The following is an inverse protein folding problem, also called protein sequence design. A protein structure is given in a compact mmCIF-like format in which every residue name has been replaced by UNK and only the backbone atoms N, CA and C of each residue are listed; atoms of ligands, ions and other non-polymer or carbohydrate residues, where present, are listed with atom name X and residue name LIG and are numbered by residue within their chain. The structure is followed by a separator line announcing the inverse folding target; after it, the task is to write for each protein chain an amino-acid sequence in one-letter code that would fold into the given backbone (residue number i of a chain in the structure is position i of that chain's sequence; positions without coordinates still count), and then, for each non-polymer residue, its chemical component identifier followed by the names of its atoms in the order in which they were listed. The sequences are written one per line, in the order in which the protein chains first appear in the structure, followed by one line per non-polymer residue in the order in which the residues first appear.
data_IF_493288085941
#
_entry.id   IF_493288085941
#
_cell.length_a   1.000
_cell.length_b   1.000
_cell.length_c   1.000
_cell.angle_alpha   90.00
_cell.angle_beta   90.00
_cell.angle_gamma   90.00
#
_symmetry.space_group_name_H-M   'P 1'
#
loop_
_entity.id
_entity.type
_entity.pdbx_description
1 polymer ?
#
# COMPACT_ATOMS: atom_id res chain seq x y z
N UNK A 1 29.06 -39.93 -0.94
CA UNK A 1 29.85 -37.98 -1.03
C UNK A 1 29.12 -37.37 -1.78
N UNK A 2 28.26 -37.61 -3.15
CA UNK A 2 27.72 -37.24 -3.79
C UNK A 2 25.95 -36.77 -3.44
N UNK A 3 25.65 -37.48 -2.93
CA UNK A 3 24.01 -37.44 -2.32
C UNK A 3 23.98 -36.64 -1.60
N UNK A 4 24.90 -36.64 -0.44
CA UNK A 4 25.25 -35.26 0.58
C UNK A 4 25.36 -33.85 0.20
N UNK A 5 25.99 -33.87 -0.97
CA UNK A 5 25.98 -32.68 -1.80
C UNK A 5 24.95 -32.33 -2.46
N UNK A 6 24.13 -33.30 -2.72
CA UNK A 6 22.53 -33.34 -4.00
C UNK A 6 21.69 -32.85 -2.45
N UNK A 7 21.42 -32.97 -1.72
CA UNK A 7 20.73 -33.14 -0.30
C UNK A 7 21.17 -31.52 0.02
N UNK A 8 22.55 -31.17 0.14
CA UNK A 8 22.38 -29.98 0.96
C UNK A 8 22.07 -28.62 -0.26
N UNK A 9 22.13 -28.85 -1.87
CA UNK A 9 21.62 -28.22 -2.79
C UNK A 9 20.08 -28.07 -2.75
N UNK A 10 19.46 -29.30 -2.20
CA UNK A 10 18.36 -29.18 -2.53
C UNK A 10 17.74 -28.63 -1.13
N UNK A 11 18.27 -28.60 0.10
CA UNK A 11 18.31 -27.62 1.06
C UNK A 11 18.10 -26.26 1.24
N UNK A 12 19.09 -25.94 0.52
CA UNK A 12 19.74 -24.23 0.31
C UNK A 12 18.02 -23.82 -0.70
N UNK A 13 18.20 -24.88 -1.73
CA UNK A 13 17.19 -24.08 -2.85
C UNK A 13 15.71 -23.94 -2.63
N UNK A 14 15.03 -25.14 -1.52
CA UNK A 14 13.98 -25.49 -0.48
C UNK A 14 13.97 -23.81 0.19
N UNK A 15 15.31 -23.63 0.88
CA UNK A 15 14.97 -22.94 1.69
C UNK A 15 15.23 -21.11 1.20
N UNK A 16 15.68 -20.92 -0.14
CA UNK A 16 15.11 -19.86 -0.70
C UNK A 16 13.97 -19.16 -1.45
N UNK A 17 13.48 -20.64 -2.35
CA UNK A 17 12.07 -20.63 -2.18
C UNK A 17 10.94 -20.55 -1.53
N UNK A 18 11.30 -21.17 -0.09
CA UNK A 18 10.26 -20.54 0.93
C UNK A 18 10.37 -19.27 1.42
N UNK A 19 11.98 -18.67 1.28
CA UNK A 19 11.86 -17.16 1.70
C UNK A 19 11.45 -16.37 0.72
N UNK A 20 11.79 -16.50 -0.92
CA UNK A 20 10.81 -15.94 -1.98
C UNK A 20 8.95 -16.19 -1.75
N UNK A 21 8.46 -17.11 -1.43
CA UNK A 21 7.09 -17.06 -1.03
C UNK A 21 7.00 -16.40 -0.09
N UNK A 22 7.66 -16.44 1.70
CA UNK A 22 7.13 -15.44 2.02
C UNK A 22 6.79 -14.39 1.79
N UNK A 23 8.27 -13.41 1.00
CA UNK A 23 8.37 -12.43 0.85
C UNK A 23 7.25 -11.67 -0.37
N UNK A 24 6.32 -12.75 -1.42
CA UNK A 24 5.38 -12.47 -2.29
C UNK A 24 4.33 -12.46 -1.36
N UNK A 25 3.90 -13.11 -0.08
CA UNK A 25 2.69 -13.65 0.84
C UNK A 25 2.57 -12.25 1.57
N UNK A 26 3.67 -11.40 1.95
CA UNK A 26 3.90 -10.25 2.76
C UNK A 26 3.17 -9.16 2.21
N UNK A 27 3.69 -9.60 0.53
CA UNK A 27 3.67 -7.80 -0.07
C UNK A 27 2.18 -8.14 -0.46
N UNK A 28 1.64 -9.54 -0.95
CA UNK A 28 -0.36 -9.42 -1.06
C UNK A 28 -0.66 -9.27 -0.06
N UNK A 29 -0.51 -9.77 1.58
CA UNK A 29 -1.16 -9.15 2.67
C UNK A 29 -1.05 -7.46 2.96
N UNK A 30 0.24 -7.09 2.69
CA UNK A 30 -0.08 -5.59 2.87
C UNK A 30 -0.46 -4.90 1.88
N UNK A 31 -0.58 -5.20 0.33
CA UNK A 31 -1.23 -4.50 -0.40
C UNK A 31 -2.99 -4.93 -0.43
N UNK A 32 -3.38 -5.85 -0.09
CA UNK A 32 -4.83 -6.28 0.84
C UNK A 32 -4.77 -5.70 1.90
N UNK A 33 -4.07 -5.03 2.70
CA UNK A 33 -4.14 -4.28 4.10
C UNK A 33 -4.66 -2.65 3.39
N UNK A 34 -3.63 -2.19 2.63
CA UNK A 34 -4.12 -0.88 2.49
C UNK A 34 -4.90 -0.62 1.36
N UNK A 35 -5.88 -1.62 0.78
CA UNK A 35 -7.03 -1.87 0.39
C UNK A 35 -8.07 -1.74 0.78
N UNK A 36 -8.01 -2.38 2.10
CA UNK A 36 -9.16 -2.61 3.02
C UNK A 36 -9.06 -1.25 4.06
N UNK A 37 -8.17 -0.94 4.06
CA UNK A 37 -7.77 0.52 4.61
C UNK A 37 -8.56 1.78 3.59
N UNK A 38 -8.21 1.71 2.54
CA UNK A 38 -8.76 2.57 2.06
C UNK A 38 -10.60 2.47 1.89
N UNK A 39 -11.16 1.39 1.67
CA UNK A 39 -11.98 1.14 0.99
C UNK A 39 -13.21 1.91 2.83
N UNK A 40 -12.40 1.33 3.95
CA UNK A 40 -13.17 1.51 4.98
C UNK A 40 -13.15 3.24 5.11
N UNK A 41 -12.08 3.67 4.43
CA UNK A 41 -11.78 5.37 5.02
C UNK A 41 -12.69 6.12 3.92
N UNK A 42 -13.03 5.78 2.75
CA UNK A 42 -13.95 6.63 1.72
C UNK A 42 -15.43 6.21 2.65
N UNK A 43 -15.82 4.87 2.92
CA UNK A 43 -17.06 4.44 3.48
C UNK A 43 -17.47 5.48 5.01
N UNK A 44 -16.41 5.54 5.35
CA UNK A 44 -16.47 6.37 6.61
C UNK A 44 -16.69 8.11 6.30
N UNK A 45 -16.11 8.20 4.91
CA UNK A 45 -15.99 9.17 4.87
C UNK A 45 -17.66 10.05 4.09
N UNK A 46 -18.07 9.06 3.82
CA UNK A 46 -19.71 8.84 3.01
C UNK A 46 -20.69 8.73 3.95
N UNK A 47 -20.18 8.35 5.34
CA UNK A 47 -20.93 8.29 6.64
C UNK A 47 -20.95 9.41 7.17
N UNK A 48 -20.36 9.92 7.14
CA UNK A 48 -19.42 11.50 7.89
C UNK A 48 -20.29 12.43 7.50
N UNK A 49 -20.09 12.65 6.20
CA UNK A 49 -20.59 13.45 5.27
C UNK A 49 -22.13 13.67 5.38
N UNK A 50 -22.55 12.22 5.11
CA UNK A 50 -24.49 12.17 5.59
C UNK A 50 -25.03 12.86 6.78
N UNK A 51 -24.03 12.61 7.96
CA UNK A 51 -24.41 13.02 9.10
C UNK A 51 -24.38 14.76 9.46
N UNK A 52 -23.38 15.12 8.72
CA UNK A 52 -23.32 16.51 8.35
C UNK A 52 -24.58 17.27 8.02
N UNK A 53 -25.15 16.12 7.34
CA UNK A 53 -26.87 17.44 6.57
C UNK A 53 -27.64 16.95 7.80
N UNK A 54 -27.82 16.64 8.71
CA UNK A 54 -28.58 15.83 9.52
C UNK A 54 -28.82 16.40 11.32
N UNK A 55 -27.38 17.09 12.16
CA UNK A 55 -27.49 16.94 12.90
C UNK A 55 -27.58 18.41 13.98
N UNK A 56 -28.00 19.09 14.88
CA UNK A 56 -28.22 19.64 15.84
C UNK A 56 -26.79 20.38 16.05
N UNK A 57 -27.18 22.19 16.59
CA UNK A 57 -26.22 22.84 16.44
C UNK A 57 -24.94 23.10 17.26
N UNK A 58 -25.38 22.05 19.04
CA UNK A 58 -24.83 22.60 20.21
C UNK A 58 -23.65 21.68 20.48
N UNK A 59 -22.74 20.65 19.35
CA UNK A 59 -21.84 20.12 19.39
C UNK A 59 -20.88 20.73 18.09
N UNK A 60 -20.77 22.08 17.83
CA UNK A 60 -20.00 22.48 16.68
C UNK A 60 -18.67 22.21 16.72
N UNK A 61 -17.88 22.39 18.16
CA UNK A 61 -16.44 22.25 18.41
C UNK A 61 -16.50 21.07 18.10
N UNK A 62 -17.11 19.78 18.49
CA UNK A 62 -16.72 18.74 18.45
C UNK A 62 -16.79 17.65 17.06
N UNK A 63 -17.95 18.52 16.66
CA UNK A 63 -18.31 18.20 14.97
C UNK A 63 -17.12 18.53 14.07
N UNK A 64 -16.62 20.22 14.22
CA UNK A 64 -15.45 20.19 13.28
C UNK A 64 -13.90 19.33 13.90
N UNK A 65 -13.58 19.14 14.97
CA UNK A 65 -12.69 17.81 15.32
C UNK A 65 -12.77 16.59 14.82
N UNK A 66 -14.29 15.93 14.64
CA UNK A 66 -14.22 14.68 13.93
C UNK A 66 -14.35 14.72 12.18
N UNK A 67 -14.74 16.04 11.87
CA UNK A 67 -14.97 16.07 10.69
C UNK A 67 -13.05 16.55 9.93
N UNK A 68 -12.75 17.20 10.64
CA UNK A 68 -11.22 17.39 10.41
C UNK A 68 -10.21 15.99 10.79
N UNK A 69 -10.53 15.19 11.84
CA UNK A 69 -9.55 14.02 12.04
C UNK A 69 -10.02 13.04 10.83
N UNK A 70 -11.34 12.65 10.31
CA UNK A 70 -11.94 12.18 9.26
C UNK A 70 -11.32 12.56 8.08
N UNK A 71 -11.26 13.59 7.35
CA UNK A 71 -10.48 14.09 6.36
C UNK A 71 -9.28 14.12 6.04
N UNK A 72 -8.29 14.20 7.43
CA UNK A 72 -7.09 13.98 7.52
C UNK A 72 -6.68 12.85 7.45
N UNK A 73 -7.59 11.13 8.06
CA UNK A 73 -7.47 10.12 7.83
C UNK A 73 -7.37 9.91 6.21
N UNK A 74 -8.58 10.28 5.53
CA UNK A 74 -8.60 10.09 4.25
C UNK A 74 -7.75 10.72 3.57
N UNK A 75 -7.19 11.43 3.38
CA UNK A 75 -5.78 12.39 2.56
C UNK A 75 -4.52 10.83 3.01
N UNK A 76 -4.56 11.11 3.74
CA UNK A 76 -3.46 10.31 4.43
C UNK A 76 -3.50 8.84 3.93
N UNK A 77 -4.57 8.41 4.27
CA UNK A 77 -4.64 6.92 3.35
C UNK A 77 -4.66 7.29 1.74
N UNK A 78 -5.17 7.80 1.20
CA UNK A 78 -5.10 7.95 -0.60
C UNK A 78 -3.94 8.57 -1.01
N UNK A 79 -2.62 9.07 -0.02
CA UNK A 79 -1.36 9.55 -0.08
C UNK A 79 -0.70 7.93 0.02
N UNK A 80 -1.04 7.30 0.85
CA UNK A 80 -0.29 5.83 1.14
C UNK A 80 -0.96 5.00 0.27
N UNK A 81 -2.27 5.14 -0.31
CA UNK A 81 -2.49 4.31 -1.30
C UNK A 81 -1.42 4.77 -2.46
N UNK A 82 -1.54 6.07 -2.87
CA UNK A 82 -0.49 6.55 -4.12
C UNK A 82 0.90 6.20 -4.18
N UNK A 83 1.32 5.60 -2.68
CA UNK A 83 2.57 5.56 -3.05
C UNK A 83 2.86 3.96 -3.05
N UNK A 84 1.86 3.05 -2.05
CA UNK A 84 1.77 1.58 -2.46
C UNK A 84 1.79 1.27 -4.24
N UNK A 85 0.81 2.14 -4.72
CA UNK A 85 0.50 1.88 -6.09
C UNK A 85 2.22 1.96 -6.38
N UNK A 86 2.93 3.11 -6.48
CA UNK A 86 4.79 2.81 -6.81
C UNK A 86 5.56 1.63 -6.47
N UNK A 87 4.94 1.73 -5.59
CA UNK A 87 5.96 -0.13 -4.96
C UNK A 87 5.54 -0.56 -5.96
N UNK A 88 4.05 -0.75 -6.06
CA UNK A 88 3.68 -2.42 -7.22
C UNK A 88 4.45 -2.20 -8.39
N UNK A 89 4.13 -1.04 -8.91
CA UNK A 89 4.44 -0.94 -10.43
C UNK A 89 6.38 -0.87 -10.37
N UNK A 90 7.09 -0.46 -9.67
CA UNK A 90 8.27 -0.98 -9.58
C UNK A 90 8.78 -2.67 -9.20
N UNK A 91 7.98 -2.99 -8.22
CA UNK A 91 7.97 -4.51 -8.37
C UNK A 91 7.36 -5.41 -9.56
N UNK A 92 6.45 -4.75 -10.35
CA UNK A 92 6.52 -5.22 -11.34
C UNK A 92 7.45 -5.19 -12.89
N UNK A 93 8.20 -3.81 -12.74
CA UNK A 93 9.10 -3.92 -13.78
C UNK A 93 10.17 -4.57 -13.15
N UNK A 94 10.45 -4.79 -11.93
CA UNK A 94 11.56 -5.98 -11.84
C UNK A 94 10.89 -7.30 -11.89
N UNK A 95 10.03 -7.73 -11.54
CA UNK A 95 9.36 -9.09 -12.16
C UNK A 95 9.54 -9.36 -13.22
N UNK A 96 9.40 -8.20 -14.46
CA UNK A 96 9.11 -8.23 -15.82
C UNK A 96 10.41 -8.85 -16.42
N UNK A 97 11.14 -7.53 -15.74
CA UNK A 97 12.96 -7.64 -16.05
C UNK A 97 13.79 -9.13 -16.09
N UNK A 98 13.19 -9.70 -14.57
CA UNK A 98 13.41 -11.00 -14.31
C UNK A 98 13.18 -12.12 -15.13
N UNK A 99 12.01 -12.22 -15.71
CA UNK A 99 11.03 -12.90 -16.68
C UNK A 99 11.82 -12.70 -18.23
N UNK A 100 11.61 -11.76 -18.43
CA UNK A 100 12.79 -11.82 -19.71
C UNK A 100 14.26 -11.93 -19.81
N UNK A 101 14.76 -12.01 -18.31
CA UNK A 101 16.10 -12.66 -18.28
C UNK A 101 16.21 -14.08 -18.16
N UNK A 102 15.08 -14.91 -17.20
CA UNK A 102 14.79 -16.45 -17.57
C UNK A 102 14.21 -16.95 -18.98
N UNK A 103 13.87 -15.88 -19.80
CA UNK A 103 13.32 -16.35 -21.43
C UNK A 103 14.49 -16.09 -22.27
N UNK A 104 15.41 -15.61 -22.10
CA UNK A 104 17.00 -15.01 -23.16
C UNK A 104 17.43 -16.46 -22.19
N UNK A 105 17.58 -16.62 -21.03
CA UNK A 105 18.45 -18.13 -20.76
C UNK A 105 18.26 -19.26 -21.21
N UNK A 106 16.35 -19.29 -21.74
CA UNK A 106 15.80 -20.45 -22.16
C UNK A 106 16.32 -20.78 -23.61
N UNK A 107 16.49 -19.89 -24.09
CA UNK A 107 16.88 -19.44 -25.81
C UNK A 107 17.91 -19.96 -26.12
N UNK A 108 19.00 -20.38 -24.87
CA UNK A 108 20.62 -21.23 -24.91
C UNK A 108 20.40 -22.64 -25.33
N UNK A 109 20.89 -23.28 -26.64
CA UNK A 109 20.42 -24.45 -26.83
C UNK A 109 21.72 -25.30 -25.63
N UNK A 110 22.59 -25.00 -25.04
CA UNK A 110 23.71 -25.90 -24.47
C UNK A 110 22.95 -25.72 -23.03
N UNK A 111 21.98 -26.18 -22.24
CA UNK A 111 21.41 -26.22 -21.02
C UNK A 111 21.07 -27.73 -20.76
N UNK A 112 21.69 -27.99 -20.08
CA UNK A 112 21.06 -29.73 -19.20
C UNK A 112 19.58 -29.28 -19.14
N UNK A 113 18.73 -30.69 -19.29
CA UNK A 113 17.36 -30.56 -19.21
C UNK A 113 17.01 -30.01 -17.63
N UNK A 114 17.71 -30.59 -16.35
CA UNK A 114 17.34 -30.11 -15.50
C UNK A 114 17.23 -28.68 -15.10
N UNK A 115 18.50 -28.29 -15.67
CA UNK A 115 18.40 -27.04 -15.37
C UNK A 115 17.30 -26.06 -16.60
N UNK A 116 17.01 -26.50 -17.51
CA UNK A 116 16.08 -25.97 -18.26
C UNK A 116 14.33 -26.26 -17.96
N UNK A 117 14.13 -27.25 -16.95
CA UNK A 117 13.11 -27.57 -16.32
C UNK A 117 12.94 -26.54 -15.15
N UNK A 118 14.26 -26.52 -14.26
CA UNK A 118 14.07 -25.36 -12.88
C UNK A 118 14.06 -23.96 -13.77
N UNK A 119 14.47 -23.32 -14.83
CA UNK A 119 14.46 -22.43 -15.38
C UNK A 119 12.79 -22.75 -16.35
N UNK A 120 12.11 -22.81 -16.47
CA UNK A 120 10.55 -22.89 -16.84
C UNK A 120 9.80 -23.02 -15.72
N UNK A 121 9.95 -23.33 -14.23
CA UNK A 121 9.16 -23.81 -13.72
C UNK A 121 9.01 -21.64 -13.11
N UNK A 122 10.62 -21.53 -13.05
CA UNK A 122 10.58 -20.18 -12.21
C UNK A 122 10.20 -19.02 -13.26
N UNK A 123 10.29 -19.33 -14.81
CA UNK A 123 9.27 -18.33 -15.42
C UNK A 123 8.02 -18.83 -15.48
N UNK A 124 7.25 -19.53 -14.97
CA UNK A 124 5.67 -19.87 -14.43
C UNK A 124 5.43 -19.24 -13.56
N UNK A 125 6.38 -19.22 -12.26
CA UNK A 125 6.00 -18.20 -10.74
C UNK A 125 6.04 -16.85 -11.02
N UNK A 126 7.30 -16.26 -11.83
CA UNK A 126 7.45 -15.19 -12.34
C UNK A 126 6.19 -14.75 -13.53
N UNK A 127 5.73 -15.39 -14.05
CA UNK A 127 4.44 -15.02 -14.80
C UNK A 127 3.01 -14.51 -14.34
N UNK A 128 2.79 -15.62 -13.29
CA UNK A 128 1.60 -15.97 -12.21
C UNK A 128 2.02 -14.39 -11.31
N UNK A 129 3.14 -13.85 -10.63
CA UNK A 129 3.48 -13.01 -10.15
C UNK A 129 3.41 -11.66 -10.60
N UNK A 130 3.79 -11.70 -12.08
CA UNK A 130 3.31 -10.17 -12.85
C UNK A 130 1.87 -10.10 -13.12
N UNK A 131 1.29 -11.12 -13.37
CA UNK A 131 -0.09 -11.21 -13.40
C UNK A 131 -0.61 -11.22 -11.95
N UNK A 132 -0.64 -10.96 -11.13
CA UNK A 132 -0.84 -10.89 -9.57
C UNK A 132 -0.30 -9.44 -9.64
N UNK A 133 0.65 -9.20 -9.63
CA UNK A 133 1.09 -7.47 -9.35
C UNK A 133 0.17 -6.79 -10.57
N UNK A 134 -0.13 -6.80 -11.11
CA UNK A 134 -0.98 -6.30 -12.78
C UNK A 134 -2.49 -5.98 -11.59
N UNK A 135 -2.94 -6.99 -11.63
CA UNK A 135 -4.34 -7.32 -10.98
C UNK A 135 -4.71 -6.02 -9.71
N UNK A 136 -3.35 -6.56 -8.77
CA UNK A 136 -3.17 -5.09 -7.40
C UNK A 136 -3.36 -3.85 -7.79
N UNK A 137 -1.92 -3.69 -9.09
CA UNK A 137 -2.12 -2.58 -9.75
C UNK A 137 -3.77 -1.91 -10.41
N UNK A 138 -4.18 -2.77 -10.44
CA UNK A 138 -5.33 -2.21 -11.65
C UNK A 138 -6.70 -2.29 -10.15
N UNK A 139 -6.62 -2.94 -9.53
CA UNK A 139 -7.83 -2.65 -8.63
C UNK A 139 -7.16 -1.86 -7.50
N UNK A 140 -6.13 -1.17 -7.15
CA UNK A 140 -5.56 -0.43 -6.55
C UNK A 140 -5.65 1.12 -7.16
N UNK A 141 -5.58 1.08 -8.42
CA UNK A 141 -5.53 2.35 -9.08
C UNK A 141 -7.03 2.88 -9.64
N UNK A 142 -8.41 1.64 -9.47
CA UNK A 142 -9.45 1.98 -9.70
C UNK A 142 -9.87 2.91 -8.76
N UNK A 143 -9.39 2.18 -7.51
CA UNK A 143 -10.08 2.40 -5.91
C UNK A 143 -9.46 3.98 -5.91
N UNK A 144 -8.24 4.32 -6.12
CA UNK A 144 -7.67 5.63 -5.81
C UNK A 144 -8.79 6.22 -7.14
N UNK A 145 -8.91 6.09 -8.21
CA UNK A 145 -9.58 6.77 -9.49
C UNK A 145 -11.19 7.40 -8.48
N UNK A 146 -11.62 6.32 -8.24
CA UNK A 146 -13.48 6.36 -7.16
C UNK A 146 -12.92 7.24 -6.51
N UNK A 147 -11.61 7.57 -5.73
CA UNK A 147 -11.88 8.62 -4.38
C UNK A 147 -11.31 9.98 -5.23
N UNK A 148 -10.66 9.94 -6.42
CA UNK A 148 -10.59 11.14 -7.27
C UNK A 148 -11.47 11.50 -8.05
N UNK A 149 -12.27 11.34 -8.20
CA UNK A 149 -14.21 12.23 -8.27
C UNK A 149 -14.30 12.70 -7.56
N UNK A 150 -13.95 12.53 -6.45
CA UNK A 150 -13.67 13.84 -5.01
C UNK A 150 -13.01 14.61 -4.63
N UNK A 151 -12.19 15.26 -6.09
CA UNK A 151 -11.83 15.98 -5.93
C UNK A 151 -11.78 17.22 -6.18
N UNK A 152 -13.02 17.22 -6.52
CA UNK A 152 -14.17 18.41 -6.19
C UNK A 152 -14.43 19.08 -4.91
N UNK A 153 -14.34 17.78 -4.23
CA UNK A 153 -15.13 18.08 -2.76
C UNK A 153 -13.88 18.22 -2.12
N UNK A 154 -12.43 18.02 -2.24
CA UNK A 154 -11.17 18.31 -1.99
C UNK A 154 -10.71 20.02 -1.77
N UNK A 155 -11.34 20.36 -3.24
CA UNK A 155 -11.05 21.83 -3.15
C UNK A 155 -11.97 22.71 -2.52
N UNK A 156 -13.51 22.19 -2.15
CA UNK A 156 -13.97 22.79 -1.25
C UNK A 156 -14.34 22.41 0.06
N UNK A 157 -13.39 22.13 0.76
CA UNK A 157 -12.95 21.07 1.79
C UNK A 157 -13.16 22.22 3.04
N UNK A 158 -12.54 23.84 2.92
CA UNK A 158 -12.62 24.30 3.64
C UNK A 158 -13.87 25.56 3.45
N UNK A 159 -14.65 25.38 2.65
CA UNK A 159 -15.52 25.98 2.13
C UNK A 159 -16.77 26.17 3.37
N UNK A 160 -17.10 24.77 3.63
CA UNK A 160 -18.11 24.44 5.30
C UNK A 160 -17.26 25.31 6.59
N UNK A 161 -16.16 26.16 6.08
CA UNK A 161 -16.02 26.61 7.35
C UNK A 161 -16.65 28.20 7.89
N UNK A 162 -17.60 28.19 8.51
CA UNK A 162 -18.17 29.52 8.92
C UNK A 162 -18.00 30.39 9.94
N UNK A 163 -17.05 31.55 9.52
CA UNK A 163 -16.56 32.52 10.28
C UNK A 163 -15.05 32.28 10.47
N UNK A 164 -14.56 33.24 11.52
CA UNK A 164 -13.08 33.28 11.29
C UNK A 164 -13.05 32.55 12.66
N UNK A 165 -13.74 32.29 13.95
CA UNK A 165 -14.01 31.88 15.17
C UNK A 165 -13.13 30.42 14.76
N UNK A 166 -14.04 29.46 13.78
CA UNK A 166 -14.42 28.33 13.28
C UNK A 166 -12.99 27.92 12.65
N UNK A 167 -12.27 28.64 11.67
CA UNK A 167 -11.73 29.04 11.17
C UNK A 167 -10.21 28.41 12.42
N UNK A 168 -10.11 29.85 12.96
CA UNK A 168 -9.17 29.66 13.96
C UNK A 168 -8.99 28.42 14.76
N UNK A 169 -10.25 28.20 15.78
CA UNK A 169 -10.30 26.30 15.91
C UNK A 169 -9.79 25.49 15.31
N UNK A 170 -10.16 25.28 13.54
CA UNK A 170 -9.93 24.35 12.92
C UNK A 170 -8.32 24.35 12.72
N UNK A 171 -8.05 25.30 12.25
CA UNK A 171 -6.39 25.61 12.09
C UNK A 171 -5.48 25.30 13.79
N UNK A 172 -5.97 26.01 14.55
CA UNK A 172 -4.99 25.25 16.02
C UNK A 172 -5.22 23.65 16.77
N UNK A 173 -6.31 23.09 16.25
CA UNK A 173 -6.56 21.81 16.50
C UNK A 173 -5.32 21.09 15.77
N UNK A 174 -5.19 21.38 13.93
CA UNK A 174 -4.77 20.87 12.91
C UNK A 174 -3.38 21.11 13.49
N UNK A 175 -2.66 22.15 13.60
CA UNK A 175 -1.22 22.26 14.16
C UNK A 175 -1.23 21.31 15.57
N UNK A 176 -1.77 21.41 16.28
CA UNK A 176 -1.79 20.10 17.65
C UNK A 176 -1.82 18.81 16.73
N UNK A 177 -2.54 18.56 16.27
CA UNK A 177 -2.89 17.18 15.99
C UNK A 177 -1.86 16.50 14.84
N UNK A 178 -0.82 17.94 13.94
CA UNK A 178 0.34 18.10 13.24
C UNK A 178 1.39 17.92 14.20
N UNK A 179 1.70 18.32 15.19
CA UNK A 179 3.18 18.25 16.30
C UNK A 179 2.83 17.05 17.24
N UNK A 180 1.51 16.22 17.42
CA UNK A 180 1.43 15.29 17.82
C UNK A 180 1.79 13.99 16.82
N UNK A 181 1.51 13.94 16.03
CA UNK A 181 2.37 13.22 14.39
C UNK A 181 3.59 13.29 14.38
N UNK A 182 4.27 14.59 14.44
CA UNK A 182 5.86 14.71 14.55
C UNK A 182 6.02 13.93 15.53
N UNK A 183 5.95 14.12 16.82
CA UNK A 183 6.33 13.34 17.86
C UNK A 183 6.64 11.95 17.83
N UNK A 184 5.32 11.44 17.45
CA UNK A 184 5.14 10.15 17.10
C UNK A 184 6.06 9.17 16.04
N UNK A 185 6.29 10.28 15.06
CA UNK A 185 7.05 9.81 14.28
C UNK A 185 8.60 9.86 14.44
N UNK A 186 8.84 10.66 15.36
CA UNK A 186 9.87 10.65 15.81
C UNK A 186 10.18 9.35 16.99
N UNK A 187 9.51 9.15 17.72
CA UNK A 187 9.27 8.32 18.67
C UNK A 187 9.45 6.74 18.02
N UNK A 188 8.64 6.22 17.00
CA UNK A 188 8.62 5.35 16.21
C UNK A 188 9.99 4.90 15.67
N UNK A 189 10.59 6.14 14.83
CA UNK A 189 11.85 6.24 14.33
C UNK A 189 13.04 5.57 15.24
N UNK A 190 13.32 6.41 16.90
CA UNK A 190 13.86 6.13 17.50
C UNK A 190 13.88 4.58 17.80
N UNK A 191 12.53 4.19 17.94
CA UNK A 191 12.20 2.19 18.43
C UNK A 191 12.94 1.60 17.39
N UNK A 192 12.86 1.90 15.88
CA UNK A 192 13.65 1.54 14.65
C UNK A 192 14.90 1.35 14.82
N UNK A 193 15.46 2.26 15.21
CA UNK A 193 16.94 2.93 15.82
C UNK A 193 17.33 1.17 16.55
N UNK A 194 16.71 1.77 17.82
CA UNK A 194 17.24 0.62 18.68
C UNK A 194 16.59 -1.13 18.08
N UNK A 195 15.88 -1.35 17.22
CA UNK A 195 15.76 -3.41 16.91
C UNK A 195 16.75 -2.94 15.75
N UNK A 196 17.60 -2.06 15.18
CA UNK A 196 18.67 -2.52 14.02
C UNK A 196 19.94 -2.62 14.80
#
# INVERSE_FOLDING_TARGET
MQERKKDFKMIKMERMNKMQQNVLRRKIEEASSVNKRLKDALELQKVCSEKRATANLANRQQRLKNWLESELELVSVKHQAKQSLESLREDRKFIGNKLTKVEQQLQHNDLSEEFRTELLNKQKDLSTDLQLRTAQINELQQKVLEGDGESLLERKRFEGLQGMSETKAALTMLFNTAVQHKAQCASSQQELQELQ
#
